data_IF_074097023171
#
_entry.id   IF_074097023171
#
_cell.length_a   1.000
_cell.length_b   1.000
_cell.length_c   1.000
_cell.angle_alpha   90.00
_cell.angle_beta   90.00
_cell.angle_gamma   90.00
#
_symmetry.space_group_name_H-M   'P 1'
#
loop_
_entity.id
_entity.type
_entity.pdbx_description
1 polymer ?
#
# COMPACT_ATOMS: atom_id res chain seq x y z
N UNK A 1 -14.48 4.66 4.41
CA UNK A 1 -14.70 5.10 3.05
C UNK A 1 -13.17 4.69 2.46
N UNK A 2 -12.85 4.35 1.22
CA UNK A 2 -11.55 4.03 0.96
C UNK A 2 -11.38 5.64 0.46
N UNK A 3 -10.00 5.86 0.15
CA UNK A 3 -9.53 7.12 -0.60
C UNK A 3 -8.91 6.62 -1.55
N UNK A 4 -8.02 5.87 -1.34
CA UNK A 4 -6.89 5.47 -2.30
C UNK A 4 -6.86 4.17 -2.25
N UNK A 5 -6.34 3.36 -2.99
CA UNK A 5 -5.32 1.84 -3.39
C UNK A 5 -4.13 2.36 -3.82
N UNK A 6 -3.29 1.95 -3.10
CA UNK A 6 -1.93 2.10 -3.47
C UNK A 6 -1.27 1.04 -4.02
N UNK A 7 -0.84 1.09 -5.21
CA UNK A 7 0.35 -0.41 -5.63
C UNK A 7 1.85 0.23 -5.92
N UNK A 8 2.51 -0.42 -6.27
CA UNK A 8 3.85 -0.10 -6.85
C UNK A 8 4.00 -0.93 -8.16
N UNK A 9 5.61 0.17 -8.73
CA UNK A 9 5.58 -0.99 -10.53
C UNK A 9 6.26 -1.99 -10.13
N UNK A 10 7.14 -2.28 -9.03
CA UNK A 10 7.27 -3.74 -8.76
C UNK A 10 7.14 -4.85 -8.99
N UNK A 11 7.40 -6.19 -9.14
CA UNK A 11 6.72 -7.75 -9.01
C UNK A 11 6.90 -8.18 -7.50
N UNK A 12 5.81 -7.07 -6.98
CA UNK A 12 5.25 -7.34 -5.72
C UNK A 12 4.26 -7.58 -5.30
N UNK A 13 3.45 -8.20 -4.10
CA UNK A 13 2.11 -8.49 -3.97
C UNK A 13 1.79 -7.51 -3.19
N UNK A 14 2.46 -5.94 -2.84
CA UNK A 14 2.00 -5.39 -2.21
C UNK A 14 0.48 -4.40 -2.32
N UNK A 15 -0.34 -4.35 -1.36
CA UNK A 15 -1.62 -3.32 -1.82
C UNK A 15 -2.09 -2.30 -0.08
N UNK A 16 -1.55 -1.15 -0.20
CA UNK A 16 -2.28 -0.79 0.80
C UNK A 16 -3.50 0.70 0.41
N UNK A 17 -4.52 -0.01 1.19
CA UNK A 17 -5.92 0.70 1.06
C UNK A 17 -5.67 2.12 2.25
N UNK A 18 -5.44 3.36 1.71
CA UNK A 18 -6.01 4.21 2.14
C UNK A 18 -7.35 4.59 3.45
N UNK A 19 -7.51 4.82 4.35
CA UNK A 19 -8.50 4.51 5.38
C UNK A 19 -9.07 6.58 5.37
N UNK A 20 -10.04 6.67 5.05
CA UNK A 20 -10.75 8.03 5.94
C UNK A 20 -10.36 8.14 7.03
N UNK A 21 -9.66 8.87 7.55
CA UNK A 21 -9.91 9.80 9.11
C UNK A 21 -11.19 9.98 9.87
N UNK A 22 -12.00 10.78 8.76
CA UNK A 22 -13.10 11.28 9.20
C UNK A 22 -14.10 9.95 9.87
N UNK A 23 -14.24 8.95 8.91
CA UNK A 23 -15.01 7.82 9.55
C UNK A 23 -14.39 6.99 10.68
N UNK A 24 -13.30 6.97 11.09
CA UNK A 24 -12.84 6.10 12.05
C UNK A 24 -11.43 6.39 12.76
N UNK A 25 -11.66 7.46 13.52
CA UNK A 25 -10.43 8.06 14.05
C UNK A 25 -9.62 6.94 14.72
N UNK A 26 -10.02 6.02 15.58
CA UNK A 26 -9.16 4.90 16.01
C UNK A 26 -8.42 3.89 14.50
N UNK A 27 -8.47 3.93 13.14
CA UNK A 27 -7.89 3.29 12.51
C UNK A 27 -7.22 3.93 11.25
N UNK A 28 -5.95 2.90 11.07
CA UNK A 28 -4.88 3.82 10.24
C UNK A 28 -5.28 3.13 8.73
N UNK A 29 -4.42 3.27 7.81
CA UNK A 29 -4.23 2.58 6.72
C UNK A 29 -4.27 1.22 6.66
N UNK A 30 -4.65 0.19 5.96
CA UNK A 30 -4.57 -1.11 5.48
C UNK A 30 -3.38 -1.48 4.85
N UNK A 31 -2.01 -2.66 5.11
CA UNK A 31 -1.51 -3.04 3.93
C UNK A 31 -1.68 -4.39 4.10
N UNK A 32 -1.70 -5.17 3.06
CA UNK A 32 -2.72 -6.42 2.17
C UNK A 32 -1.18 -7.15 1.79
N UNK A 33 -1.01 -8.38 2.17
CA UNK A 33 0.11 -9.02 0.84
C UNK A 33 -1.40 -9.64 0.15
N UNK A 34 -1.43 -9.64 -1.46
CA UNK A 34 -2.00 -10.39 -1.86
C UNK A 34 -1.55 -11.27 -3.38
N UNK A 35 -1.55 -12.25 -3.50
CA UNK A 35 -0.90 -13.36 -4.14
C UNK A 35 -1.55 -12.57 -6.01
N UNK A 36 -2.76 -12.08 -5.68
CA UNK A 36 -3.22 -12.09 -7.17
C UNK A 36 -3.44 -10.35 -7.14
N UNK A 37 -2.81 -9.43 -6.75
CA UNK A 37 -3.24 -8.05 -6.45
C UNK A 37 -3.75 -7.29 -7.58
N UNK A 38 -3.61 -7.36 -9.29
CA UNK A 38 -4.18 -7.18 -10.06
C UNK A 38 -5.53 -7.12 -10.34
N UNK A 39 -6.31 -8.78 -9.99
CA UNK A 39 -7.39 -9.51 -9.88
C UNK A 39 -8.10 -8.52 -8.67
N UNK A 40 -7.87 -8.50 -7.50
CA UNK A 40 -8.10 -7.92 -6.41
C UNK A 40 -8.51 -6.04 -6.85
N UNK A 41 -7.87 -5.50 -7.49
CA UNK A 41 -7.80 -4.20 -7.63
C UNK A 41 -9.29 -4.16 -9.12
N UNK A 42 -8.75 -4.88 -10.23
CA UNK A 42 -9.77 -4.81 -11.00
C UNK A 42 -11.42 -5.00 -10.70
N UNK A 43 -11.63 -6.00 -9.40
CA UNK A 43 -12.51 -6.64 -9.12
C UNK A 43 -13.27 -4.98 -8.23
N UNK A 44 -11.98 -3.97 -7.24
CA UNK A 44 -12.94 -3.01 -6.58
C UNK A 44 -13.66 -2.60 -7.57
N UNK A 45 -12.41 -1.62 -8.23
CA UNK A 45 -12.59 -0.56 -9.29
C UNK A 45 -13.65 -1.04 -10.08
N UNK A 46 -14.12 -2.11 -10.20
CA UNK A 46 -15.60 -2.86 -11.16
C UNK A 46 -16.57 -2.36 -9.93
N UNK A 47 -16.58 -2.66 -9.14
CA UNK A 47 -17.76 -2.43 -8.21
C UNK A 47 -18.00 -1.44 -7.40
N UNK A 48 -16.79 -0.46 -7.25
CA UNK A 48 -17.23 0.99 -7.14
C UNK A 48 -17.23 2.03 -8.00
N UNK A 49 -17.24 1.42 -9.34
CA UNK A 49 -16.50 2.48 -10.78
C UNK A 49 -15.83 3.55 -9.72
N UNK A 50 -15.08 3.13 -9.90
CA UNK A 50 -13.89 4.46 -9.56
C UNK A 50 -12.79 4.31 -10.00
N UNK A 51 -11.89 3.66 -11.12
CA UNK A 51 -10.74 3.78 -11.45
C UNK A 51 -9.76 4.40 -11.28
N UNK A 52 -10.20 5.48 -10.76
CA UNK A 52 -9.23 6.90 -9.87
C UNK A 52 -9.11 6.55 -8.57
N UNK A 53 -9.47 5.41 -7.67
CA UNK A 53 -8.86 5.28 -6.64
C UNK A 53 -7.37 4.39 -6.79
N UNK A 54 -6.76 4.04 -7.93
CA UNK A 54 -5.35 3.09 -8.14
C UNK A 54 -4.44 4.85 -8.14
N UNK A 55 -3.79 4.11 -7.49
CA UNK A 55 -2.56 5.32 -7.43
C UNK A 55 -1.12 4.11 -8.02
N UNK A 56 -0.14 4.19 -8.40
CA UNK A 56 0.93 3.46 -8.80
C UNK A 56 2.07 4.16 -8.41
N UNK A 57 2.98 3.81 -7.51
CA UNK A 57 3.98 4.62 -6.65
C UNK A 57 5.29 3.49 -7.56
N UNK A 58 6.28 4.17 -7.97
CA UNK A 58 7.73 4.00 -8.79
C UNK A 58 8.76 3.98 -7.06
N UNK A 59 9.77 3.37 -8.07
CA UNK A 59 11.03 3.21 -6.85
C UNK A 59 11.36 4.59 -6.76
N UNK A 60 11.51 5.49 -7.94
CA UNK A 60 11.98 6.80 -8.33
C UNK A 60 11.18 7.77 -6.77
N UNK A 61 9.95 7.32 -6.81
CA UNK A 61 9.43 8.08 -5.32
C UNK A 61 10.05 7.07 -4.08
N UNK A 62 10.67 6.26 -3.82
CA UNK A 62 11.38 5.60 -2.89
C UNK A 62 10.76 5.11 -1.55
N UNK A 63 9.41 6.29 -1.25
CA UNK A 63 8.86 5.99 0.05
C UNK A 63 7.67 6.62 0.10
N UNK A 64 6.70 5.59 0.65
CA UNK A 64 5.52 6.16 0.38
C UNK A 64 5.15 6.12 2.32
N UNK A 65 4.57 7.41 2.81
CA UNK A 65 3.63 7.83 4.03
C UNK A 65 2.42 7.04 4.28
N UNK A 66 2.38 6.73 5.16
CA UNK A 66 1.09 5.55 5.42
C UNK A 66 0.32 6.35 6.88
N UNK A 67 -1.15 6.04 7.69
CA UNK A 67 -1.69 6.38 8.41
C UNK A 67 -1.45 5.06 9.32
N UNK A 68 -1.29 5.54 11.00
CA UNK A 68 -1.24 4.32 11.67
C UNK A 68 -2.40 4.35 12.30
N UNK A 69 -2.60 3.20 13.34
CA UNK A 69 -3.68 3.65 14.18
C UNK A 69 -3.35 4.44 15.47
N UNK A 70 -4.19 5.53 15.85
CA UNK A 70 -3.80 6.34 17.06
C UNK A 70 -3.40 7.18 16.25
N UNK A 71 -3.70 8.04 14.73
CA UNK A 71 -3.39 9.75 14.07
C UNK A 71 -1.31 9.51 14.04
N UNK A 72 -0.61 8.18 14.51
CA UNK A 72 0.48 8.30 13.93
C UNK A 72 0.87 8.42 12.81
N UNK A 73 2.06 8.01 11.93
CA UNK A 73 2.52 7.64 10.49
C UNK A 73 3.32 7.20 10.74
N UNK A 74 4.08 5.76 9.25
CA UNK A 74 4.54 5.35 9.05
C UNK A 74 5.35 5.48 7.67
N UNK A 75 6.57 4.54 7.53
CA UNK A 75 7.06 4.90 6.05
C UNK A 75 7.18 3.86 5.71
N UNK A 76 6.43 3.53 4.42
CA UNK A 76 7.10 2.30 3.71
C UNK A 76 8.00 2.52 2.72
N UNK A 77 9.60 1.84 2.89
CA UNK A 77 10.23 1.59 1.74
C UNK A 77 10.19 1.08 0.43
N UNK A 78 10.10 1.39 -0.79
CA UNK A 78 10.36 0.74 -1.98
C UNK A 78 11.53 0.26 -2.40
N UNK A 79 11.53 -1.22 -2.57
CA UNK A 79 13.33 -1.59 -3.13
C UNK A 79 12.88 -2.52 -4.00
N UNK A 80 13.99 -2.92 -5.14
CA UNK A 80 14.59 -3.56 -6.15
C UNK A 80 15.15 -4.83 -5.18
N UNK A 81 14.41 -6.29 -5.24
CA UNK A 81 15.85 -7.28 -4.96
C UNK A 81 15.83 -8.13 -5.81
N UNK A 82 17.27 -8.77 -5.43
CA UNK A 82 17.54 -9.63 -6.07
C UNK A 82 17.03 -11.33 -5.48
N UNK A 83 16.61 -11.41 -4.16
CA UNK A 83 15.71 -12.53 -3.38
C UNK A 83 14.48 -12.53 -3.35
N UNK A 84 13.78 -12.13 -4.73
CA UNK A 84 12.17 -11.92 -5.12
C UNK A 84 11.36 -11.43 -4.16
N UNK A 85 10.21 -11.20 -4.49
CA UNK A 85 9.02 -10.33 -3.86
C UNK A 85 9.27 -10.63 -2.16
N UNK A 86 8.98 -9.49 -0.98
CA UNK A 86 8.43 -9.62 -0.04
C UNK A 86 8.31 -8.43 0.89
N UNK A 87 7.91 -8.58 1.76
CA UNK A 87 7.47 -7.08 3.05
C UNK A 87 8.49 -8.00 4.28
N UNK A 88 9.36 -6.54 4.95
CA UNK A 88 9.70 -6.85 6.04
C UNK A 88 9.72 -5.67 6.74
N UNK A 89 10.05 -5.82 8.02
CA UNK A 89 10.44 -4.68 8.89
C UNK A 89 11.47 -4.03 9.23
N UNK A 90 12.38 -3.00 8.53
CA UNK A 90 13.57 -2.50 8.97
C UNK A 90 13.99 -2.44 10.18
N UNK A 91 14.90 -2.32 10.50
CA UNK A 91 15.71 -1.50 12.02
C UNK A 91 15.27 -0.02 12.14
N UNK A 92 14.79 0.69 11.51
CA UNK A 92 14.46 1.95 11.71
C UNK A 92 12.98 1.71 11.95
N UNK A 93 12.19 0.66 11.73
CA UNK A 93 10.49 0.42 12.16
C UNK A 93 9.35 0.51 10.81
N UNK A 94 10.49 1.31 9.98
CA UNK A 94 9.54 1.16 8.41
C UNK A 94 9.72 -0.21 7.84
N UNK A 95 8.33 -0.21 7.02
CA UNK A 95 8.13 -1.48 5.75
C UNK A 95 9.38 -1.13 4.43
N UNK A 96 9.69 -2.40 4.71
CA UNK A 96 10.89 -2.23 3.15
C UNK A 96 9.66 -3.58 2.49
N UNK A 97 9.11 -2.87 1.51
CA UNK A 97 8.42 -3.70 -0.01
C UNK A 97 9.32 -3.48 -0.96
N UNK A 98 10.05 -4.90 -0.99
CA UNK A 98 11.02 -5.47 -2.34
C UNK A 98 9.66 -6.54 -3.41
N UNK A 99 9.73 -5.97 -4.67
CA UNK A 99 9.85 -6.33 -5.72
C UNK A 99 10.77 -6.74 -6.75
#
# INVERSE_FOLDING_TARGET
MIIKLEVTTEADRFLLIRISPELKKDKGDLILELPNVIEALTIITSITNMPELININSIENGQISHNLSDGKTGVIDIAQGINGPGISKSKSGHLIVVG
#
